data_IF_667753635068
#
_entry.id   IF_667753635068
#
_cell.length_a   1.000
_cell.length_b   1.000
_cell.length_c   1.000
_cell.angle_alpha   90.00
_cell.angle_beta   90.00
_cell.angle_gamma   90.00
#
_symmetry.space_group_name_H-M   'P 1'
#
loop_
_entity.id
_entity.type
_entity.pdbx_description
1 polymer ?
#
# COMPACT_ATOMS: atom_id res chain seq x y z
N UNK A 1 8.73 -79.32 -19.09
CA UNK A 1 8.76 -77.73 -18.54
C UNK A 1 9.84 -77.57 -17.28
N UNK A 2 10.78 -77.16 -16.88
CA UNK A 2 11.99 -76.83 -15.42
C UNK A 2 11.52 -76.56 -14.44
N UNK A 3 11.59 -77.50 -13.69
CA UNK A 3 11.38 -77.40 -12.09
C UNK A 3 11.52 -75.33 -11.22
N UNK A 4 9.81 -75.41 -10.56
CA UNK A 4 10.49 -74.05 -10.05
C UNK A 4 11.41 -73.70 -9.33
N UNK A 5 12.49 -72.74 -9.17
CA UNK A 5 13.82 -72.48 -8.68
C UNK A 5 13.16 -71.80 -7.22
N UNK A 6 12.88 -73.17 -6.58
CA UNK A 6 12.85 -72.67 -5.31
C UNK A 6 14.57 -73.44 -4.87
N UNK A 7 15.32 -72.53 -4.25
CA UNK A 7 16.40 -72.73 -3.81
C UNK A 7 17.79 -73.63 -4.85
N UNK A 8 18.20 -72.46 -5.84
CA UNK A 8 19.62 -73.20 -5.82
C UNK A 8 20.57 -73.44 -4.55
N UNK A 9 19.92 -74.10 -3.73
CA UNK A 9 21.19 -74.62 -3.26
C UNK A 9 21.80 -75.52 -3.48
N UNK A 10 22.91 -75.52 -3.92
CA UNK A 10 24.08 -76.74 -4.43
C UNK A 10 23.97 -77.45 -2.98
N UNK A 11 24.37 -78.69 -2.78
CA UNK A 11 24.54 -79.48 -2.35
C UNK A 11 25.73 -79.37 -1.59
N UNK A 12 25.88 -78.84 -0.23
CA UNK A 12 26.78 -79.37 1.13
C UNK A 12 25.96 -78.90 2.08
N UNK A 13 26.17 -79.86 3.17
CA UNK A 13 25.48 -80.17 4.29
C UNK A 13 25.88 -79.58 5.45
N UNK A 14 25.56 -78.41 5.71
CA UNK A 14 25.60 -77.71 7.38
C UNK A 14 24.94 -77.11 7.63
N UNK A 15 23.93 -76.89 8.98
CA UNK A 15 22.39 -76.23 9.37
C UNK A 15 23.28 -74.55 8.95
N UNK A 16 22.60 -73.79 7.96
CA UNK A 16 22.38 -72.30 7.99
C UNK A 16 20.67 -72.05 9.06
N UNK A 17 21.01 -71.62 9.95
CA UNK A 17 19.95 -70.78 10.52
C UNK A 17 18.80 -69.66 9.10
N UNK A 18 17.53 -70.18 9.25
CA UNK A 18 16.97 -69.08 8.68
C UNK A 18 17.40 -68.04 8.91
N UNK A 19 17.45 -66.96 7.85
CA UNK A 19 17.83 -65.58 7.78
C UNK A 19 16.46 -65.00 7.59
N UNK A 20 16.22 -64.29 8.81
CA UNK A 20 14.49 -63.26 8.92
C UNK A 20 14.56 -62.17 7.82
N UNK A 21 13.68 -62.68 6.27
CA UNK A 21 13.02 -61.64 5.57
C UNK A 21 12.85 -62.65 4.13
N UNK A 22 13.64 -63.81 3.97
CA UNK A 22 13.35 -64.87 2.75
C UNK A 22 11.74 -65.17 2.86
N UNK A 23 11.12 -64.87 1.58
CA UNK A 23 9.83 -65.46 1.19
C UNK A 23 10.14 -67.42 1.10
N UNK A 24 9.24 -67.76 1.86
CA UNK A 24 9.41 -69.18 1.72
C UNK A 24 7.80 -69.62 1.17
N UNK A 25 8.34 -70.18 -0.02
CA UNK A 25 7.34 -70.75 -0.85
C UNK A 25 6.72 -72.10 -0.55
N UNK A 26 5.34 -72.11 -0.14
CA UNK A 26 4.88 -73.80 -0.42
C UNK A 26 4.34 -74.39 -1.59
N UNK A 27 4.71 -75.49 -1.79
CA UNK A 27 4.39 -75.95 -3.21
C UNK A 27 3.09 -76.85 -3.18
N UNK A 28 2.15 -76.59 -3.97
CA UNK A 28 1.44 -77.39 -4.40
C UNK A 28 0.83 -77.78 -6.01
N UNK A 29 0.40 -79.14 -5.71
CA UNK A 29 0.36 -79.71 -7.52
C UNK A 29 1.48 -79.37 -8.10
N UNK A 30 2.65 -78.82 -7.93
CA UNK A 30 4.25 -78.64 -8.88
C UNK A 30 4.06 -77.16 -9.33
N UNK A 31 3.05 -75.94 -8.70
CA UNK A 31 2.96 -74.99 -8.73
C UNK A 31 3.60 -74.15 -7.54
N UNK A 32 4.11 -73.13 -7.20
CA UNK A 32 4.67 -72.48 -5.96
C UNK A 32 3.23 -71.30 -6.04
N UNK A 33 2.99 -71.83 -3.96
CA UNK A 33 2.10 -70.70 -3.52
C UNK A 33 2.80 -69.71 -2.93
N UNK A 34 2.47 -68.50 -3.25
CA UNK A 34 3.43 -67.16 -2.47
C UNK A 34 2.92 -66.63 -1.66
N UNK A 35 3.48 -66.55 -0.50
CA UNK A 35 3.05 -65.80 1.06
C UNK A 35 2.32 -64.37 0.37
N UNK A 36 1.18 -63.86 1.31
CA UNK A 36 0.34 -63.17 0.77
C UNK A 36 1.18 -62.01 0.76
N UNK A 37 1.01 -61.07 -0.28
CA UNK A 37 1.72 -59.98 -0.87
C UNK A 37 2.51 -60.48 -1.67
N UNK A 38 2.94 -61.88 -2.43
CA UNK A 38 3.80 -62.02 -3.25
C UNK A 38 3.49 -62.42 -4.99
N UNK A 39 3.99 -62.56 -5.34
CA UNK A 39 3.45 -63.27 -6.94
C UNK A 39 4.83 -63.88 -7.89
N UNK A 40 4.82 -64.19 -8.78
CA UNK A 40 5.44 -64.72 -10.21
C UNK A 40 5.73 -66.02 -9.54
N UNK A 41 6.99 -66.74 -10.47
CA UNK A 41 6.88 -68.11 -10.75
C UNK A 41 7.90 -68.64 -9.49
N UNK A 42 8.89 -67.79 -8.76
CA UNK A 42 9.51 -68.03 -7.72
C UNK A 42 8.94 -67.46 -6.48
N UNK A 43 8.00 -66.49 -6.64
CA UNK A 43 7.36 -65.55 -5.56
C UNK A 43 8.52 -64.31 -5.17
N UNK A 44 9.26 -63.93 -5.87
CA UNK A 44 10.48 -62.89 -5.98
C UNK A 44 9.46 -61.54 -5.55
N UNK A 45 8.25 -61.57 -6.75
CA UNK A 45 7.43 -60.78 -7.06
C UNK A 45 6.39 -59.92 -5.50
N UNK A 46 6.90 -58.63 -5.30
CA UNK A 46 5.89 -58.22 -4.34
C UNK A 46 4.18 -57.96 -4.83
N UNK A 47 3.37 -58.05 -4.67
CA UNK A 47 2.30 -57.38 -5.20
C UNK A 47 2.01 -56.15 -4.08
N UNK A 48 2.26 -54.93 -5.52
CA UNK A 48 2.00 -53.78 -4.95
C UNK A 48 0.20 -53.64 -5.03
N UNK A 49 -0.04 -52.56 -4.22
CA UNK A 49 -1.47 -51.83 -4.12
C UNK A 49 -2.06 -51.64 -5.99
N UNK A 50 -3.19 -52.48 -6.31
CA UNK A 50 -3.16 -52.30 -7.91
C UNK A 50 -2.37 -52.27 -8.89
N UNK A 51 -1.75 -52.48 -8.61
CA UNK A 51 -0.47 -52.62 -9.39
C UNK A 51 0.24 -51.25 -9.64
N UNK A 52 0.22 -50.49 -9.16
CA UNK A 52 0.26 -48.47 -8.61
C UNK A 52 -0.52 -48.28 -10.16
N UNK A 53 -1.79 -48.60 -10.18
CA UNK A 53 -2.23 -47.81 -11.20
C UNK A 53 -1.84 -47.55 -12.17
N UNK A 54 -0.83 -48.40 -12.95
CA UNK A 54 0.38 -47.73 -14.09
C UNK A 54 0.90 -46.74 -14.02
N UNK A 55 0.34 -46.02 -12.85
CA UNK A 55 1.50 -44.66 -12.61
C UNK A 55 2.46 -44.98 -11.54
N UNK A 56 3.01 -45.99 -11.36
CA UNK A 56 4.48 -45.85 -10.87
C UNK A 56 5.14 -47.02 -10.77
N UNK A 57 6.55 -47.47 -9.90
CA UNK A 57 6.84 -48.65 -10.08
C UNK A 57 6.65 -49.64 -8.64
N UNK A 58 6.88 -50.67 -8.59
CA UNK A 58 6.28 -51.35 -7.20
C UNK A 58 7.78 -51.16 -6.58
N UNK A 59 8.25 -51.30 -5.32
CA UNK A 59 9.21 -51.22 -4.68
C UNK A 59 9.24 -52.18 -3.41
N UNK A 60 9.51 -53.49 -3.76
CA UNK A 60 9.48 -54.17 -2.04
C UNK A 60 7.82 -53.80 -1.54
N UNK A 61 6.93 -54.21 -2.45
CA UNK A 61 5.04 -53.93 -1.95
C UNK A 61 4.99 -52.43 -2.04
N UNK A 62 5.77 -51.79 -2.28
CA UNK A 62 5.33 -50.09 -1.96
C UNK A 62 5.28 -49.31 -3.29
N UNK A 63 4.29 -48.35 -3.66
CA UNK A 63 4.17 -48.06 -4.81
C UNK A 63 4.90 -46.80 -4.80
N UNK A 64 6.09 -46.44 -5.63
CA UNK A 64 6.83 -45.03 -5.85
C UNK A 64 6.44 -44.63 -7.04
N UNK A 65 5.28 -43.16 -6.71
CA UNK A 65 4.64 -43.07 -8.01
C UNK A 65 5.26 -42.15 -9.03
N UNK A 66 4.91 -41.96 -10.10
CA UNK A 66 5.96 -41.17 -10.87
C UNK A 66 5.42 -39.45 -11.40
N UNK A 67 6.36 -39.21 -11.69
CA UNK A 67 5.55 -37.42 -11.21
C UNK A 67 4.20 -37.56 -11.49
N UNK A 68 3.05 -36.57 -10.59
CA UNK A 68 1.70 -36.23 -11.17
C UNK A 68 1.18 -36.99 -10.46
N UNK A 69 1.75 -38.18 -9.70
CA UNK A 69 0.78 -39.10 -9.36
C UNK A 69 1.58 -39.62 -7.66
N UNK A 70 0.36 -39.47 -6.62
CA UNK A 70 0.38 -39.94 -5.20
C UNK A 70 -0.84 -40.79 -4.84
N UNK A 71 -0.48 -41.02 -3.50
CA UNK A 71 -1.06 -42.36 -2.89
C UNK A 71 -0.29 -43.25 -2.94
N UNK A 72 -1.11 -44.64 -1.86
CA UNK A 72 -0.27 -45.80 -1.58
C UNK A 72 -0.23 -47.06 -3.41
N UNK A 73 -1.23 -46.43 -4.38
CA UNK A 73 -1.23 -47.23 -5.80
C UNK A 73 -1.32 -46.55 -6.80
N UNK A 74 -0.89 -45.41 -6.39
CA UNK A 74 -0.37 -44.22 -7.32
C UNK A 74 -1.93 -43.65 -8.44
N UNK A 75 -3.09 -43.87 -7.82
CA UNK A 75 -4.10 -43.42 -8.54
C UNK A 75 -4.45 -42.00 -8.12
N UNK A 76 -4.28 -41.49 -7.35
CA UNK A 76 -4.71 -39.92 -7.24
C UNK A 76 -3.24 -38.94 -8.11
N UNK A 77 -3.87 -38.53 -8.43
CA UNK A 77 -3.16 -37.44 -9.56
C UNK A 77 -2.96 -36.05 -8.25
N UNK A 78 -1.12 -36.24 -8.05
CA UNK A 78 -0.57 -34.88 -7.21
C UNK A 78 -1.04 -33.67 -7.48
N UNK A 79 -1.05 -32.65 -6.87
CA UNK A 79 -1.08 -31.26 -7.02
C UNK A 79 0.15 -30.60 -6.55
N UNK A 80 0.62 -29.45 -7.37
CA UNK A 80 2.01 -29.00 -7.15
C UNK A 80 1.79 -28.55 -5.68
N UNK A 81 2.78 -28.85 -5.18
CA UNK A 81 3.44 -28.36 -3.49
C UNK A 81 2.41 -29.16 -2.79
N UNK A 82 1.49 -29.87 -2.45
CA UNK A 82 0.20 -29.96 -2.24
C UNK A 82 -0.27 -29.13 -1.74
N UNK A 83 -0.91 -28.45 -2.62
CA UNK A 83 -1.42 -26.58 -2.61
C UNK A 83 -1.08 -25.95 -1.52
N UNK A 84 0.37 -25.79 -1.22
CA UNK A 84 0.93 -25.56 -0.54
C UNK A 84 0.49 -25.38 1.17
N UNK A 85 -0.32 -26.38 1.37
CA UNK A 85 -1.51 -26.81 2.91
C UNK A 85 -2.28 -25.26 2.63
N UNK A 86 -2.85 -24.87 1.74
CA UNK A 86 -3.44 -23.46 2.03
C UNK A 86 -4.85 -23.95 0.71
N UNK A 87 -5.05 -25.47 0.87
CA UNK A 87 -5.80 -25.50 -0.15
C UNK A 87 -6.17 -26.95 -0.37
N UNK A 88 -7.59 -27.17 -1.20
CA UNK A 88 -7.77 -28.86 -1.27
C UNK A 88 -7.28 -29.03 -2.41
N UNK A 89 -6.33 -30.08 -2.62
CA UNK A 89 -6.43 -31.41 -3.89
C UNK A 89 -7.65 -31.86 -4.65
N UNK A 90 -8.05 -31.26 -5.68
CA UNK A 90 -8.89 -31.78 -6.67
C UNK A 90 -8.35 -32.10 -8.03
N UNK A 91 -8.89 -33.38 -8.47
CA UNK A 91 -8.17 -33.31 -9.57
C UNK A 91 -6.87 -33.45 -10.28
N UNK A 92 -5.92 -32.88 -9.07
CA UNK A 92 -4.48 -32.99 -9.76
C UNK A 92 -4.51 -31.04 -9.62
N UNK A 93 -5.46 -30.45 -9.35
CA UNK A 93 -5.54 -28.69 -9.26
C UNK A 93 -5.87 -28.21 -8.05
N UNK A 94 -5.05 -27.56 -7.37
CA UNK A 94 -5.56 -26.92 -6.44
C UNK A 94 -6.50 -25.95 -6.19
N UNK A 95 -7.96 -25.91 -5.49
CA UNK A 95 -8.84 -25.14 -4.92
C UNK A 95 -8.47 -24.30 -3.94
N UNK A 96 -8.05 -23.11 -4.10
CA UNK A 96 -7.16 -22.05 -2.47
C UNK A 96 -8.64 -21.81 -1.79
N UNK A 97 -7.89 -21.67 -0.46
CA UNK A 97 -8.37 -21.55 0.47
C UNK A 97 -8.69 -19.41 0.31
N UNK A 98 -9.95 -19.28 1.44
CA UNK A 98 -10.21 -17.51 1.24
C UNK A 98 -8.58 -17.44 1.36
N UNK A 99 -8.07 -16.06 0.06
CA UNK A 99 -6.91 -15.06 0.56
C UNK A 99 -5.86 -15.72 -0.40
N UNK A 100 -6.38 -16.76 -0.88
CA UNK A 100 -5.04 -17.49 -1.23
C UNK A 100 -5.03 -17.97 -3.05
N UNK A 101 -4.59 -17.70 -3.95
CA UNK A 101 -4.55 -18.10 -5.37
C UNK A 101 -3.12 -18.48 -5.85
N UNK A 102 -2.88 -18.81 -7.18
CA UNK A 102 -2.35 -19.64 -8.46
C UNK A 102 -2.06 -21.11 -8.19
N UNK A 103 -1.63 -21.60 -9.06
CA UNK A 103 -1.68 -23.13 -9.16
C UNK A 103 -1.29 -23.90 -7.87
N UNK A 104 -0.44 -23.52 -6.92
CA UNK A 104 -0.17 -23.72 -5.32
C UNK A 104 -0.48 -23.52 -4.48
N UNK A 105 -1.41 -22.49 -4.47
CA UNK A 105 -1.96 -21.87 -3.47
C UNK A 105 -1.09 -21.09 -2.72
N UNK A 106 -0.21 -20.76 -3.15
CA UNK A 106 1.28 -19.60 -3.07
C UNK A 106 0.93 -18.89 -2.63
N UNK A 107 0.41 -17.70 -3.74
CA UNK A 107 -0.09 -16.31 -4.03
C UNK A 107 -1.01 -16.02 -2.89
N UNK A 108 -0.66 -14.72 -2.20
CA UNK A 108 -1.93 -14.24 -1.95
C UNK A 108 -2.41 -12.89 -1.77
N UNK A 109 -3.92 -13.11 -2.22
CA UNK A 109 -4.83 -12.73 -2.90
C UNK A 109 -5.02 -11.06 -2.86
N UNK A 110 -4.64 -10.00 -3.46
CA UNK A 110 -4.77 -8.48 -2.70
C UNK A 110 -6.26 -7.60 -2.69
N UNK A 111 -6.99 -7.06 -2.11
CA UNK A 111 -7.92 -6.33 -2.29
C UNK A 111 -8.71 -5.67 -3.64
N UNK A 112 -9.63 -6.18 -4.13
CA UNK A 112 -9.98 -5.50 -5.45
C UNK A 112 -8.82 -5.30 -6.80
N UNK A 113 -8.34 -6.63 -6.47
CA UNK A 113 -6.80 -6.66 -7.98
C UNK A 113 -6.15 -5.62 -7.70
N UNK A 114 -6.05 -5.06 -6.52
CA UNK A 114 -5.42 -3.15 -6.81
C UNK A 114 -5.72 -2.62 -7.29
N UNK A 115 -7.33 -2.66 -7.97
CA UNK A 115 -7.72 -2.20 -9.10
C UNK A 115 -7.13 -1.69 -10.47
N UNK A 116 -5.98 -2.37 -10.42
CA UNK A 116 -4.98 -2.57 -11.34
C UNK A 116 -4.29 -1.29 -11.68
N UNK A 117 -3.79 -0.65 -10.39
CA UNK A 117 -2.98 0.51 -10.59
C UNK A 117 -2.05 0.31 -9.20
N UNK A 118 -1.75 -0.72 -9.59
CA UNK A 118 -0.72 -1.48 -8.46
C UNK A 118 -0.16 -2.80 -8.79
N UNK A 119 0.87 -2.85 -7.86
CA UNK A 119 1.22 -4.47 -7.53
C UNK A 119 0.31 -4.88 -6.26
N UNK A 120 0.11 -6.27 -6.25
CA UNK A 120 0.13 -6.91 -5.23
C UNK A 120 1.50 -7.42 -4.67
N UNK A 121 2.18 -7.42 -3.54
CA UNK A 121 3.19 -7.98 -2.53
C UNK A 121 2.33 -8.45 -1.29
N UNK A 122 2.70 -9.87 -0.97
CA UNK A 122 2.24 -10.24 -0.03
C UNK A 122 0.92 -10.17 0.70
N UNK A 123 -0.28 -9.82 -0.13
CA UNK A 123 -1.55 -9.52 0.04
C UNK A 123 -1.75 -8.34 0.22
N UNK A 124 -0.71 -7.32 0.14
CA UNK A 124 -0.80 -5.57 -0.23
C UNK A 124 -1.09 -5.15 -1.52
N UNK A 125 -1.51 -4.32 -1.53
CA UNK A 125 -1.05 -3.37 -2.46
C UNK A 125 -0.04 -1.94 -2.41
N UNK A 126 0.51 -2.29 -3.43
CA UNK A 126 2.22 -1.47 -3.52
C UNK A 126 0.80 -0.49 -4.73
N UNK A 127 0.42 0.49 -4.44
CA UNK A 127 -0.18 1.57 -5.68
C UNK A 127 1.05 2.34 -6.28
N UNK A 128 0.23 2.63 -7.67
CA UNK A 128 1.04 3.14 -8.60
C UNK A 128 1.16 4.95 -8.48
N UNK A 129 1.79 5.80 -9.03
CA UNK A 129 1.90 6.97 -8.59
C UNK A 129 0.69 7.82 -8.73
N UNK A 130 0.34 8.52 -7.90
CA UNK A 130 -0.93 9.42 -7.90
C UNK A 130 -2.51 8.24 -7.26
N UNK A 131 -2.31 7.21 -6.90
CA UNK A 131 -2.78 6.15 -6.23
C UNK A 131 -2.81 6.10 -5.00
N UNK A 132 -3.69 5.88 -3.75
CA UNK A 132 -3.58 5.74 -2.79
C UNK A 132 -5.13 4.85 -2.30
N UNK A 133 -5.19 4.31 -0.91
CA UNK A 133 -6.00 3.08 -0.68
C UNK A 133 -5.55 1.36 -0.40
N UNK A 134 -6.03 0.88 0.31
CA UNK A 134 -5.98 -0.24 0.63
C UNK A 134 -5.85 -1.36 -0.38
N UNK A 135 -6.55 -0.81 -1.86
CA UNK A 135 -6.88 -1.36 -3.08
C UNK A 135 -6.61 -0.63 -4.17
N UNK A 136 -5.58 0.67 -4.28
CA UNK A 136 -5.14 1.76 -5.37
C UNK A 136 -6.44 2.46 -5.92
N UNK A 137 -7.69 2.09 -5.14
CA UNK A 137 -8.96 2.87 -5.76
C UNK A 137 -9.07 4.27 -5.73
N UNK A 138 -8.13 4.87 -4.51
CA UNK A 138 -8.55 6.25 -4.44
C UNK A 138 -7.46 6.98 -4.67
N UNK A 139 -7.58 8.37 -5.63
CA UNK A 139 -6.21 9.29 -6.40
C UNK A 139 -5.82 9.84 -4.77
N UNK A 140 -4.44 9.73 -5.16
CA UNK A 140 -3.83 10.69 -4.34
C UNK A 140 -3.77 11.96 -4.32
N UNK A 141 -3.75 12.87 -3.67
CA UNK A 141 -3.82 14.77 -3.72
C UNK A 141 -1.86 14.58 -3.38
N UNK A 142 -1.70 16.29 -3.72
CA UNK A 142 -0.28 16.98 -3.20
C UNK A 142 -0.39 16.99 -2.44
N UNK A 143 0.83 16.58 -1.38
CA UNK A 143 1.02 16.76 -0.23
C UNK A 143 0.35 16.29 1.07
N UNK A 144 -0.99 15.25 0.89
CA UNK A 144 -2.21 15.20 1.23
C UNK A 144 -2.92 16.22 1.86
N UNK A 145 -3.00 17.53 0.99
CA UNK A 145 -3.60 18.76 1.33
C UNK A 145 -3.18 19.37 2.47
N UNK A 146 -1.83 18.72 2.63
CA UNK A 146 -0.90 19.43 3.84
C UNK A 146 -1.80 19.08 5.38
N UNK A 147 -3.43 18.02 4.94
CA UNK A 147 -3.71 17.74 6.51
C UNK A 147 -4.88 19.39 6.68
N UNK A 148 -4.90 19.73 5.75
CA UNK A 148 -5.92 21.58 5.64
C UNK A 148 -7.00 21.41 4.81
N UNK A 149 -7.68 20.25 4.27
CA UNK A 149 -8.29 20.58 3.19
C UNK A 149 -8.96 18.59 3.24
N UNK A 150 -9.60 18.64 2.49
CA UNK A 150 -10.46 17.21 2.03
C UNK A 150 -9.67 17.21 0.26
N UNK A 151 -9.56 15.63 -0.08
CA UNK A 151 -9.09 15.25 -1.23
C UNK A 151 -9.96 14.38 -1.81
N UNK A 152 -10.83 15.41 -2.84
CA UNK A 152 -11.84 15.05 -3.77
C UNK A 152 -11.09 14.81 -5.30
N UNK A 153 -11.16 13.44 -5.65
CA UNK A 153 -10.72 13.16 -7.00
C UNK A 153 -9.39 13.28 -7.07
N UNK A 154 -8.56 13.27 -6.11
CA UNK A 154 -6.70 13.85 -6.48
C UNK A 154 -6.92 15.48 -6.78
N UNK A 155 -7.64 16.22 -6.38
CA UNK A 155 -7.36 17.92 -6.37
C UNK A 155 -8.17 17.87 -4.65
N UNK A 156 -7.40 18.89 -4.11
CA UNK A 156 -7.21 19.85 -2.49
C UNK A 156 -8.51 20.36 -2.61
N UNK A 157 -9.69 19.99 -1.82
CA UNK A 157 -10.58 21.13 -1.40
C UNK A 157 -10.08 21.83 -0.19
N UNK A 158 -9.60 22.47 -0.21
CA UNK A 158 -8.68 23.29 1.34
C UNK A 158 -9.76 24.01 2.01
N UNK A 159 -9.34 23.98 3.30
CA UNK A 159 -10.19 24.23 5.18
C UNK A 159 -10.26 26.13 4.82
N UNK A 160 -11.10 26.65 5.18
CA UNK A 160 -11.44 28.20 5.21
C UNK A 160 -10.06 28.10 5.70
N UNK A 161 -9.70 29.45 5.22
CA UNK A 161 -8.23 30.14 5.48
C UNK A 161 -6.46 29.69 4.98
N UNK A 162 -6.86 28.62 4.30
CA UNK A 162 -5.98 27.51 3.24
C UNK A 162 -6.41 28.07 1.60
N UNK A 163 -5.27 27.78 0.64
CA UNK A 163 -5.48 27.91 -0.82
C UNK A 163 -4.38 27.39 -0.68
N UNK A 164 -4.32 27.34 -2.51
CA UNK A 164 -3.33 26.38 -3.17
C UNK A 164 -3.45 25.07 -3.71
N UNK A 165 -2.69 24.19 -4.34
CA UNK A 165 -2.73 23.28 -5.19
C UNK A 165 -2.72 21.74 -4.03
N UNK A 166 -2.21 22.17 -2.75
CA UNK A 166 -2.08 21.52 -1.46
C UNK A 166 -2.41 21.88 -0.48
N UNK A 167 -3.10 23.18 -0.41
CA UNK A 167 -3.84 24.00 0.83
C UNK A 167 -2.25 24.38 1.67
N UNK A 168 -0.84 24.31 1.24
CA UNK A 168 0.31 24.84 1.95
C UNK A 168 0.16 26.36 2.49
N UNK A 169 -0.52 27.12 1.19
CA UNK A 169 -0.68 28.79 1.64
C UNK A 169 -1.77 29.41 2.06
N UNK A 170 -1.67 30.16 3.14
CA UNK A 170 -2.63 30.90 3.84
C UNK A 170 -3.74 31.34 2.95
N UNK A 171 -4.75 31.41 3.37
CA UNK A 171 -5.46 32.56 1.94
C UNK A 171 -5.33 33.82 2.75
N UNK A 172 -5.61 35.15 2.16
CA UNK A 172 -5.53 36.39 2.63
C UNK A 172 -6.96 37.10 2.23
N UNK A 173 -7.27 38.13 3.47
CA UNK A 173 -8.83 38.84 2.91
C UNK A 173 -9.16 39.18 1.43
N UNK A 174 -10.21 39.11 0.94
CA UNK A 174 -10.21 39.50 -0.37
C UNK A 174 -8.73 39.26 -1.16
N UNK A 175 -8.26 38.54 -1.31
CA UNK A 175 -6.88 38.39 -2.02
C UNK A 175 -5.93 40.03 -1.95
N UNK A 176 -5.79 40.27 -0.99
CA UNK A 176 -5.66 41.45 -0.82
C UNK A 176 -5.93 43.10 -1.89
N UNK A 177 -7.62 42.59 -1.97
CA UNK A 177 -7.83 43.11 -3.04
C UNK A 177 -7.26 43.11 -4.39
N UNK A 178 -6.01 42.68 -4.97
CA UNK A 178 -5.10 42.39 -5.97
C UNK A 178 -4.44 43.96 -6.16
N UNK A 179 -3.76 44.53 -4.49
CA UNK A 179 -3.77 45.35 -4.61
C UNK A 179 -2.12 45.39 -3.91
N UNK A 180 -1.71 44.12 -3.42
CA UNK A 180 -1.15 43.58 -2.79
C UNK A 180 -0.54 42.27 -2.62
N UNK A 181 0.20 42.16 -1.72
CA UNK A 181 0.91 40.61 -1.64
C UNK A 181 0.48 40.16 -0.53
N UNK A 182 0.00 38.30 -0.70
CA UNK A 182 -0.67 37.89 0.43
C UNK A 182 1.09 36.79 0.87
N UNK A 183 1.53 37.35 2.83
CA UNK A 183 2.31 36.60 3.51
C UNK A 183 1.80 36.41 4.56
N UNK A 184 2.24 34.81 4.41
CA UNK A 184 1.40 34.55 5.59
C UNK A 184 -0.21 34.34 6.24
N UNK A 185 -0.97 34.66 5.20
CA UNK A 185 -2.30 35.02 5.71
C UNK A 185 -2.46 36.54 5.92
N UNK A 186 -1.37 37.65 5.55
CA UNK A 186 -1.85 38.81 6.00
C UNK A 186 -1.16 39.69 4.69
N UNK A 187 -2.16 40.30 4.32
CA UNK A 187 -1.69 41.73 3.14
C UNK A 187 -0.73 42.67 3.46
N UNK A 188 0.14 42.79 2.26
CA UNK A 188 1.57 43.66 2.39
C UNK A 188 0.56 44.47 1.33
N UNK A 189 0.37 45.77 1.61
CA UNK A 189 -0.03 46.46 0.24
C UNK A 189 0.65 47.23 -0.45
N UNK A 190 0.07 47.45 -2.08
CA UNK A 190 1.49 48.61 -2.41
C UNK A 190 1.13 49.71 -1.52
N UNK A 191 1.91 50.92 -2.40
CA UNK A 191 2.20 52.52 -1.82
C UNK A 191 0.97 52.85 -1.44
N UNK A 192 0.23 53.02 -2.72
CA UNK A 192 -1.62 53.83 -2.43
C UNK A 192 -2.55 53.19 -1.45
N UNK A 193 -2.36 51.70 -0.74
CA UNK A 193 -3.03 51.35 -0.86
C UNK A 193 -3.10 50.61 0.77
N UNK A 194 -3.88 50.90 1.90
CA UNK A 194 -4.06 50.25 3.32
C UNK A 194 -5.31 49.32 3.67
N UNK A 195 -5.64 48.89 4.82
CA UNK A 195 -5.83 48.12 5.04
C UNK A 195 -6.17 46.96 5.71
N UNK A 196 -6.59 45.84 6.01
CA UNK A 196 -6.24 44.42 6.02
C UNK A 196 -6.41 43.91 5.25
N UNK A 197 -7.19 44.06 3.49
CA UNK A 197 -6.79 43.44 2.89
C UNK A 197 -6.47 44.39 1.45
N UNK A 198 -6.38 45.39 1.61
CA UNK A 198 -5.74 46.64 0.62
C UNK A 198 -6.81 47.21 -0.28
N UNK A 199 -8.10 46.95 0.39
CA UNK A 199 -9.28 47.71 0.03
C UNK A 199 -9.32 49.60 0.21
N UNK A 200 -8.59 49.81 0.74
CA UNK A 200 -8.47 51.28 1.41
C UNK A 200 -7.42 51.97 0.80
N UNK A 201 -7.78 53.53 0.44
CA UNK A 201 -6.52 54.41 -0.12
C UNK A 201 -5.57 54.23 0.71
N UNK A 202 -4.18 54.22 1.24
CA UNK A 202 -3.34 54.90 1.63
C UNK A 202 -2.93 56.49 1.60
N UNK A 203 -3.27 56.78 2.92
CA UNK A 203 -3.03 58.45 2.84
C UNK A 203 -1.49 58.36 3.00
N UNK A 204 -0.71 59.68 2.75
CA UNK A 204 0.86 60.20 2.81
C UNK A 204 0.78 60.46 4.09
N UNK A 205 2.05 59.28 4.87
CA UNK A 205 2.67 59.31 6.28
C UNK A 205 1.32 59.62 7.43
N UNK A 206 -0.13 58.15 7.29
CA UNK A 206 -0.90 58.28 7.74
C UNK A 206 -1.50 59.71 8.59
N UNK A 207 -1.55 60.76 7.46
CA UNK A 207 -1.74 62.34 7.59
C UNK A 207 -0.95 62.62 8.86
N UNK A 208 0.50 62.35 9.11
CA UNK A 208 0.80 62.52 10.14
C UNK A 208 0.25 62.29 11.65
N UNK A 209 -0.54 61.50 11.71
CA UNK A 209 -1.76 61.63 13.07
C UNK A 209 -2.29 63.04 13.49
N UNK A 210 -2.50 63.62 12.60
CA UNK A 210 -2.97 64.86 12.71
C UNK A 210 -4.02 65.19 11.92
N UNK A 211 -4.47 64.47 11.17
CA UNK A 211 -5.78 64.42 10.07
C UNK A 211 -6.81 63.02 9.73
N UNK A 212 -7.98 63.31 9.37
CA UNK A 212 -8.74 61.79 9.17
C UNK A 212 -8.38 61.61 7.67
N UNK A 213 -7.76 60.60 7.48
CA UNK A 213 -7.69 59.95 5.80
C UNK A 213 -8.95 59.64 5.51
N UNK A 214 -9.41 60.19 4.06
CA UNK A 214 -10.55 59.99 3.37
C UNK A 214 -10.15 59.81 1.59
N UNK A 215 -10.34 58.94 1.38
CA UNK A 215 -9.94 58.24 0.27
C UNK A 215 -8.89 58.63 -0.40
N UNK A 216 -7.97 58.56 0.57
CA UNK A 216 -6.44 59.13 0.09
C UNK A 216 -5.85 60.14 0.17
N UNK A 217 -7.01 61.08 0.64
CA UNK A 217 -6.62 62.42 0.62
C UNK A 217 -6.49 62.58 2.41
N UNK A 218 -5.79 63.34 2.91
CA UNK A 218 -5.71 64.04 4.58
C UNK A 218 -6.51 65.22 4.57
N UNK A 219 -7.43 65.01 5.63
CA UNK A 219 -8.28 66.36 5.92
C UNK A 219 -8.04 66.67 7.35
N UNK A 220 -7.25 67.72 7.33
CA UNK A 220 -6.14 68.06 8.43
C UNK A 220 -7.11 68.66 9.77
N UNK A 221 -6.83 67.81 10.72
CA UNK A 221 -7.23 69.30 11.97
C UNK A 221 -7.11 70.32 11.87
N UNK A 222 -7.55 70.80 13.00
CA UNK A 222 -7.25 72.45 13.44
C UNK A 222 -5.79 72.73 13.62
N UNK A 223 -5.41 73.82 12.34
CA UNK A 223 -4.10 74.32 12.48
C UNK A 223 -3.12 73.30 11.97
N UNK A 224 -3.19 72.19 11.50
CA UNK A 224 -1.79 71.34 10.98
C UNK A 224 -2.31 71.57 8.98
N UNK A 225 -1.36 71.76 8.39
CA UNK A 225 -1.17 72.00 7.20
C UNK A 225 -0.59 70.43 6.11
N UNK A 226 -0.37 70.77 5.00
CA UNK A 226 0.21 70.56 4.40
C UNK A 226 -0.45 68.80 3.14
N UNK A 227 -0.07 68.10 2.29
CA UNK A 227 -0.71 67.05 2.21
C UNK A 227 -0.88 65.89 3.08
N UNK A 228 0.08 65.83 4.42
CA UNK A 228 0.48 64.86 4.73
C UNK A 228 -0.17 65.55 6.47
N UNK A 229 -0.72 66.23 6.59
CA UNK A 229 -0.89 66.96 7.44
C UNK A 229 0.08 67.41 8.85
N UNK A 230 1.82 67.35 8.41
CA UNK A 230 2.74 67.30 9.04
C UNK A 230 3.00 68.73 9.20
N UNK A 231 2.34 69.93 8.66
CA UNK A 231 3.07 70.59 8.88
C UNK A 231 1.79 72.04 9.89
N UNK A 232 2.72 73.10 10.63
CA UNK A 232 1.55 73.67 11.44
C UNK A 232 1.33 75.13 10.39
N UNK A 233 0.30 75.52 10.84
CA UNK A 233 -0.49 76.78 10.12
C UNK A 233 0.62 78.06 10.83
N UNK A 234 1.46 78.90 9.84
CA UNK A 234 2.14 80.10 10.52
C UNK A 234 1.91 80.59 12.04
N UNK A 235 2.76 80.64 12.66
CA UNK A 235 2.63 80.94 13.82
C UNK A 235 2.73 80.27 14.88
N UNK A 236 1.90 79.20 14.69
CA UNK A 236 1.69 77.18 15.33
C UNK A 236 2.85 76.58 15.53
N UNK A 237 3.29 76.21 16.25
CA UNK A 237 4.08 74.72 16.80
C UNK A 237 3.50 74.17 17.78
N UNK A 238 4.53 72.42 17.37
CA UNK A 238 4.04 71.87 19.08
C UNK A 238 3.77 70.61 18.42
N UNK A 239 3.56 69.39 18.99
CA UNK A 239 3.05 68.07 18.39
C UNK A 239 1.83 68.21 17.99
N UNK A 240 0.85 68.77 17.99
CA UNK A 240 -0.85 69.37 17.85
C UNK A 240 -0.83 70.45 17.35
N UNK A 241 0.68 71.54 16.70
CA UNK A 241 0.24 72.83 16.40
C UNK A 241 -0.76 73.77 17.47
N UNK A 242 -0.61 73.28 18.57
CA UNK A 242 -1.63 74.20 19.61
C UNK A 242 -0.71 75.66 20.23
N UNK A 243 0.07 75.35 20.00
CA UNK A 243 1.54 76.08 20.52
C UNK A 243 1.71 77.67 19.55
N UNK A 244 0.71 78.51 19.58
CA UNK A 244 0.52 79.78 18.88
C UNK A 244 1.61 80.88 19.61
N UNK A 245 2.16 81.74 18.64
CA UNK A 245 2.77 83.03 19.20
C UNK A 245 2.77 83.95 19.94
N UNK A 246 1.02 84.10 20.47
CA UNK A 246 0.15 85.19 21.16
C UNK A 246 0.46 84.16 22.65
N UNK A 247 1.03 83.24 22.96
CA UNK A 247 1.07 82.60 24.32
C UNK A 247 2.30 82.36 24.94
N UNK A 248 3.46 83.50 24.60
CA UNK A 248 4.50 84.22 24.99
C UNK A 248 4.12 86.25 25.57
N UNK A 249 3.06 86.43 25.20
CA UNK A 249 2.83 88.26 25.66
C UNK A 249 1.70 88.28 26.71
N UNK A 250 1.87 87.43 28.05
CA UNK A 250 1.15 88.53 28.74
C UNK A 250 2.39 88.28 29.73
N UNK A 251 2.43 89.44 30.59
CA UNK A 251 3.32 90.21 31.76
C UNK A 251 3.44 89.38 33.37
#
# INVERSE_FOLDING_TARGET
>A
APPCCCSRMQLFSLRLSAIPGTPNPSQLNGQCVCDPGFTGSDCSEALCPRNCSQHGRCVNGACVCKSGFSGPDCAVKACPKNCSNRGRCVNGKCMCDTGFTGAACIARTCPGSCNKRGRCVNGKCVCETGFTGPDCSERSCPGNCNNRGRCVNGQCECDSGFTGVDCLSKSCPANCNNRGQCVDGQCVCDEDYAGPDCSTKACPKDCSGRGLCVDGQCVCWRRATGPDCGQCEDGFTGGDCSIGEWSRTFP
#
